data_IF_614841069933
#
_entry.id   IF_614841069933
#
_cell.length_a   1.000
_cell.length_b   1.000
_cell.length_c   1.000
_cell.angle_alpha   90.00
_cell.angle_beta   90.00
_cell.angle_gamma   90.00
#
_symmetry.space_group_name_H-M   'P 1'
#
loop_
_entity.id
_entity.type
_entity.pdbx_description
1 polymer ?
#
# COMPACT_ATOMS: atom_id res chain seq x y z
N UNK A 1 9.19 21.82 24.98
CA UNK A 1 8.79 19.81 25.28
C UNK A 1 6.96 20.32 24.09
N UNK A 2 7.17 19.72 23.53
CA UNK A 2 5.82 19.51 22.51
C UNK A 2 5.04 18.33 22.53
N UNK A 3 3.80 17.92 23.04
CA UNK A 3 3.30 17.34 23.36
C UNK A 3 3.31 16.01 22.07
N UNK A 4 4.14 14.87 22.28
CA UNK A 4 4.00 14.17 21.18
C UNK A 4 2.85 13.01 21.14
N UNK A 5 2.11 14.08 20.19
CA UNK A 5 0.79 12.98 20.48
C UNK A 5 0.97 11.81 19.57
N UNK A 6 1.32 10.72 19.66
CA UNK A 6 1.34 9.50 18.96
C UNK A 6 1.39 9.38 17.66
N UNK A 7 2.76 9.70 17.16
CA UNK A 7 3.29 9.65 16.12
C UNK A 7 2.31 9.85 14.34
N UNK A 8 3.12 9.47 12.89
CA UNK A 8 2.24 9.27 12.40
C UNK A 8 1.28 9.00 12.44
N UNK A 9 -0.10 9.10 12.14
CA UNK A 9 -1.12 8.21 12.05
C UNK A 9 -1.88 7.98 10.32
N UNK A 10 -1.73 6.91 9.73
CA UNK A 10 -2.53 6.98 8.44
C UNK A 10 -3.48 6.36 8.53
N UNK A 11 -4.47 6.88 7.80
CA UNK A 11 -6.03 6.23 7.34
C UNK A 11 -6.14 5.96 6.34
N UNK A 12 -6.76 4.87 5.60
CA UNK A 12 -7.30 4.28 4.18
C UNK A 12 -8.67 4.31 3.96
N UNK A 13 -9.10 5.18 3.13
CA UNK A 13 -10.49 5.31 2.97
C UNK A 13 -10.58 5.09 1.56
N UNK A 14 -11.57 4.42 1.23
CA UNK A 14 -12.19 4.16 -0.13
C UNK A 14 -13.62 5.01 -0.17
N UNK A 15 -13.77 5.00 -1.67
CA UNK A 15 -14.58 6.38 -2.30
C UNK A 15 -14.85 6.44 -3.65
N UNK A 16 -15.72 7.69 -4.23
CA UNK A 16 -15.73 7.80 -5.38
C UNK A 16 -14.78 8.65 -6.22
N UNK A 17 -14.16 8.07 -7.68
CA UNK A 17 -13.31 7.83 -8.23
C UNK A 17 -12.99 9.50 -8.43
N UNK A 18 -14.08 10.35 -8.66
CA UNK A 18 -14.44 11.63 -9.09
C UNK A 18 -13.56 12.32 -7.54
N UNK A 19 -13.72 12.19 -6.29
CA UNK A 19 -13.92 13.06 -4.93
C UNK A 19 -12.44 12.25 -5.07
N UNK A 20 -11.83 11.18 -5.22
CA UNK A 20 -10.43 10.92 -4.61
C UNK A 20 -9.49 11.69 -5.43
N UNK A 21 -10.54 11.79 -6.79
CA UNK A 21 -9.07 12.69 -7.71
C UNK A 21 -8.98 14.18 -7.01
N UNK A 22 -9.97 14.74 -6.58
CA UNK A 22 -9.86 16.47 -6.22
C UNK A 22 -9.33 15.67 -5.05
N UNK A 23 -9.51 15.00 -4.06
CA UNK A 23 -8.47 15.02 -2.66
C UNK A 23 -7.08 14.93 -3.28
N UNK A 24 -6.64 14.20 -4.10
CA UNK A 24 -4.90 13.84 -5.01
C UNK A 24 -4.74 15.59 -5.07
N UNK A 25 -5.50 16.12 -6.08
CA UNK A 25 -4.89 17.12 -6.75
C UNK A 25 -4.62 18.36 -6.01
N UNK A 26 -5.62 18.31 -4.48
CA UNK A 26 -5.41 19.24 -3.35
C UNK A 26 -3.94 18.84 -2.78
N UNK A 27 -3.70 17.57 -2.72
CA UNK A 27 -2.83 16.89 -2.16
C UNK A 27 -2.87 17.11 -0.51
N UNK A 28 -3.20 17.94 0.17
CA UNK A 28 -3.34 17.62 1.50
C UNK A 28 -5.05 18.31 2.07
N UNK A 29 -5.55 17.87 2.97
CA UNK A 29 -6.52 17.84 3.59
C UNK A 29 -6.77 18.28 5.17
N UNK A 30 -7.38 19.12 5.60
CA UNK A 30 -7.50 19.69 7.08
C UNK A 30 -8.15 18.81 7.68
N UNK A 31 -7.95 18.15 8.77
CA UNK A 31 -8.71 17.42 9.69
C UNK A 31 -8.80 18.15 11.10
N UNK A 32 -9.79 18.97 11.78
CA UNK A 32 -9.66 19.92 12.65
C UNK A 32 -8.97 20.98 12.40
N UNK A 33 -7.65 20.55 13.32
CA UNK A 33 -6.24 21.70 13.03
C UNK A 33 -5.49 21.04 12.79
N UNK A 34 -5.38 19.74 12.01
CA UNK A 34 -4.25 19.18 11.43
C UNK A 34 -3.84 19.19 10.32
N UNK A 35 -2.80 19.50 9.26
CA UNK A 35 -3.10 19.74 8.14
C UNK A 35 -2.43 17.60 7.52
N UNK A 36 -3.32 16.84 7.04
CA UNK A 36 -2.40 16.12 6.56
C UNK A 36 -2.33 15.39 5.39
N UNK A 37 -1.41 14.93 5.25
CA UNK A 37 -1.06 14.70 3.35
C UNK A 37 -1.86 13.77 3.30
N UNK A 38 -2.56 13.84 1.56
CA UNK A 38 -3.14 13.07 0.65
C UNK A 38 -2.60 12.30 -0.26
N UNK A 39 -2.11 11.19 -0.12
CA UNK A 39 -1.64 10.08 -1.25
C UNK A 39 -2.40 9.06 -1.57
N UNK A 40 -2.73 8.99 -3.20
CA UNK A 40 -2.74 7.52 -4.01
C UNK A 40 -2.55 6.51 -3.16
N UNK A 41 -3.06 5.38 -2.52
CA UNK A 41 -2.87 4.27 -2.47
C UNK A 41 -2.98 3.48 -3.37
N UNK A 42 -1.82 3.11 -3.86
CA UNK A 42 -1.72 2.01 -5.61
C UNK A 42 -1.82 0.73 -4.61
N UNK A 43 -2.27 -0.02 -4.97
CA UNK A 43 -2.59 -1.57 -4.89
C UNK A 43 -1.99 -1.93 -5.95
N UNK A 44 -0.45 -1.89 -5.06
CA UNK A 44 0.55 -2.94 -5.85
C UNK A 44 -0.26 -4.21 -5.79
N UNK A 45 -0.09 -5.22 -6.54
CA UNK A 45 -0.64 -6.47 -6.63
C UNK A 45 0.43 -7.37 -6.41
N UNK A 46 1.03 -8.09 -5.52
CA UNK A 46 2.60 -9.54 -5.32
C UNK A 46 1.66 -10.26 -6.13
N UNK A 47 2.87 -10.61 -6.96
CA UNK A 47 2.56 -12.25 -7.27
C UNK A 47 2.54 -13.03 -6.34
N UNK A 48 1.58 -13.95 -6.37
CA UNK A 48 2.06 -15.01 -5.14
C UNK A 48 3.10 -16.42 -5.75
N UNK A 49 3.16 -16.36 -7.07
CA UNK A 49 4.50 -17.18 -7.52
C UNK A 49 5.36 -17.28 -7.86
N UNK A 50 6.13 -15.78 -8.23
CA UNK A 50 7.12 -15.09 -8.82
C UNK A 50 7.71 -13.84 -7.40
N UNK A 51 7.28 -13.52 -6.89
CA UNK A 51 7.25 -12.63 -5.69
C UNK A 51 7.18 -10.88 -6.60
N UNK A 52 6.69 -10.94 -8.07
CA UNK A 52 7.27 -9.94 -8.45
C UNK A 52 5.79 -8.85 -8.42
N UNK A 53 5.74 -7.21 -8.26
CA UNK A 53 4.54 -6.80 -9.19
C UNK A 53 3.61 -6.68 -9.98
N UNK A 54 3.30 -5.68 -10.31
CA UNK A 54 2.48 -5.59 -11.13
C UNK A 54 1.20 -6.74 -11.98
N UNK A 55 1.58 -7.86 -11.84
CA UNK A 55 0.59 -9.20 -12.20
C UNK A 55 0.17 -10.27 -10.83
N UNK A 56 -0.80 -11.00 -11.34
CA UNK A 56 -1.40 -11.72 -10.36
C UNK A 56 -0.62 -13.37 -11.06
N UNK A 57 -0.87 -14.62 -10.01
CA UNK A 57 -0.34 -15.94 -10.85
C UNK A 57 -0.84 -16.57 -11.44
N UNK A 58 -2.48 -16.18 -12.21
CA UNK A 58 -2.68 -16.49 -13.52
C UNK A 58 -2.45 -16.27 -14.85
N UNK A 59 -1.66 -15.34 -14.68
CA UNK A 59 -0.53 -14.36 -16.72
C UNK A 59 0.87 -14.36 -15.65
N UNK A 60 1.44 -15.40 -14.67
CA UNK A 60 2.41 -15.36 -14.51
C UNK A 60 3.65 -16.46 -15.27
N UNK A 61 4.21 -15.65 -15.91
CA UNK A 61 5.56 -16.85 -16.89
C UNK A 61 6.99 -16.43 -16.61
N UNK A 62 6.84 -16.38 -15.05
CA UNK A 62 7.96 -16.53 -14.52
C UNK A 62 8.22 -17.66 -13.42
N UNK A 63 9.27 -18.25 -13.11
CA UNK A 63 9.91 -18.89 -12.43
C UNK A 63 9.09 -19.30 -10.90
N UNK A 64 8.32 -20.43 -10.98
CA UNK A 64 7.80 -20.79 -9.32
C UNK A 64 8.91 -20.42 -8.34
N UNK A 65 8.50 -19.81 -7.97
CA UNK A 65 8.95 -19.30 -6.47
C UNK A 65 8.09 -19.52 -4.81
N UNK A 66 7.07 -19.90 -4.95
CA UNK A 66 5.90 -20.42 -4.07
C UNK A 66 6.52 -21.20 -3.08
N UNK A 67 7.08 -22.38 -3.21
CA UNK A 67 7.83 -22.69 -1.84
C UNK A 67 9.19 -21.74 -1.01
N UNK A 68 9.16 -20.75 -1.30
CA UNK A 68 10.11 -19.68 -0.73
C UNK A 68 9.00 -18.27 -0.14
N UNK A 69 9.45 -18.41 0.96
CA UNK A 69 8.68 -17.43 1.83
C UNK A 69 8.66 -15.94 1.35
N UNK A 70 7.69 -15.17 1.12
CA UNK A 70 7.57 -13.71 0.45
C UNK A 70 8.22 -12.86 1.10
N UNK A 71 8.37 -12.98 2.42
CA UNK A 71 9.22 -12.14 3.41
C UNK A 71 11.04 -12.00 3.28
N UNK A 72 11.25 -13.08 3.79
CA UNK A 72 12.65 -13.85 3.68
C UNK A 72 13.11 -14.21 2.79
N UNK A 73 12.11 -14.88 2.15
CA UNK A 73 13.22 -15.42 0.74
C UNK A 73 13.87 -16.84 0.70
N UNK A 74 13.22 -17.52 2.09
CA UNK A 74 14.06 -19.17 2.59
C UNK A 74 12.96 -19.48 2.67
N UNK A 75 13.18 -21.16 2.17
CA UNK A 75 12.71 -22.23 2.08
C UNK A 75 11.79 -22.27 3.63
N UNK A 76 10.57 -22.29 3.38
CA UNK A 76 9.70 -22.91 4.77
C UNK A 76 10.05 -22.99 5.74
N UNK A 77 10.93 -23.01 6.67
CA UNK A 77 11.25 -23.48 8.58
C UNK A 77 9.45 -22.97 8.83
N UNK A 78 9.09 -24.33 9.11
CA UNK A 78 7.56 -24.20 9.76
C UNK A 78 7.83 -23.16 11.19
#
# INVERSE_FOLDING_TARGET
>A
MLLSYGGNKMAVVKMKCKEAYRLQMLGHLTVRLVRCQVRKKNQLTRCFRCHGFSHHRAICKETDRTALCMTCSQENQR
#
